data_IF_864004419773
#
_entry.id   IF_864004419773
#
_cell.length_a   1.000
_cell.length_b   1.000
_cell.length_c   1.000
_cell.angle_alpha   90.00
_cell.angle_beta   90.00
_cell.angle_gamma   90.00
#
_symmetry.space_group_name_H-M   'P 1'
#
loop_
_entity.id
_entity.type
_entity.pdbx_description
1 polymer ?
#
# COMPACT_ATOMS: atom_id res chain seq x y z
N UNK A 1 -12.50 45.47 55.69
CA UNK A 1 -11.77 44.85 54.93
C UNK A 1 -11.91 43.49 54.64
N UNK A 2 -12.00 42.09 54.25
CA UNK A 2 -11.97 40.99 54.15
C UNK A 2 -11.82 40.54 52.82
N UNK A 3 -10.63 40.11 52.83
CA UNK A 3 -9.77 39.30 51.82
C UNK A 3 -10.50 37.83 51.44
N UNK A 4 -11.23 37.42 51.09
CA UNK A 4 -11.83 36.24 50.53
C UNK A 4 -10.52 35.76 49.53
N UNK A 5 -9.96 34.71 50.43
CA UNK A 5 -9.23 33.86 49.57
C UNK A 5 -9.19 32.83 48.85
N UNK A 6 -9.93 32.97 47.40
CA UNK A 6 -10.32 31.30 47.10
C UNK A 6 -9.00 30.71 46.60
N UNK A 7 -9.30 29.59 47.33
CA UNK A 7 -8.52 27.99 46.90
C UNK A 7 -9.07 27.50 45.83
N UNK A 8 -8.43 28.07 44.82
CA UNK A 8 -8.08 27.27 43.65
C UNK A 8 -8.04 26.29 43.47
N UNK A 9 -8.68 24.84 43.93
CA UNK A 9 -8.23 23.52 43.88
C UNK A 9 -7.93 22.63 42.31
N UNK A 10 -7.07 23.47 42.13
CA UNK A 10 -6.44 22.78 40.30
C UNK A 10 -6.49 21.17 40.36
N UNK A 11 -7.77 20.84 40.23
CA UNK A 11 -7.59 18.88 40.05
C UNK A 11 -6.84 18.87 38.74
N UNK A 12 -5.27 18.94 39.18
CA UNK A 12 -3.96 18.06 37.95
C UNK A 12 -4.73 16.42 37.67
N UNK A 13 -5.26 16.68 36.69
CA UNK A 13 -5.77 15.46 35.81
C UNK A 13 -4.67 14.31 35.90
N UNK A 14 -4.70 12.91 36.35
CA UNK A 14 -3.22 12.42 36.56
C UNK A 14 -2.66 12.49 34.97
N UNK A 15 -1.72 12.53 34.89
CA UNK A 15 -0.49 12.38 33.57
C UNK A 15 -0.75 10.97 33.38
N UNK A 16 -1.24 9.92 33.06
CA UNK A 16 -1.56 8.65 32.45
C UNK A 16 -2.75 9.02 31.40
N UNK A 17 -1.82 8.92 30.18
CA UNK A 17 -2.29 7.91 29.03
C UNK A 17 -1.97 9.24 27.37
N UNK A 18 -0.72 9.12 27.92
CA UNK A 18 -0.03 10.00 26.00
C UNK A 18 0.01 8.11 25.60
N UNK A 19 -0.93 7.83 25.34
CA UNK A 19 -0.68 6.61 24.33
C UNK A 19 0.01 7.00 22.83
N UNK A 20 1.41 6.58 22.77
CA UNK A 20 1.75 6.36 21.57
C UNK A 20 1.02 6.37 20.16
N UNK A 21 0.33 7.38 19.46
CA UNK A 21 -0.46 7.11 18.72
C UNK A 21 0.45 6.08 17.66
N UNK A 22 -0.64 5.29 17.07
CA UNK A 22 -0.24 4.29 16.37
C UNK A 22 -0.79 5.37 15.02
N UNK A 23 0.11 5.37 13.63
CA UNK A 23 0.21 5.58 12.76
C UNK A 23 -0.58 4.27 11.97
N UNK A 24 -1.47 5.02 11.42
CA UNK A 24 -2.24 4.11 10.02
C UNK A 24 -1.59 4.51 8.41
N UNK A 25 -0.91 3.11 8.29
CA UNK A 25 0.13 3.36 6.77
C UNK A 25 -0.59 3.07 5.66
N UNK A 26 -2.06 2.56 5.91
CA UNK A 26 -2.61 1.83 4.56
C UNK A 26 -2.98 0.54 4.95
N UNK A 27 -3.91 0.24 3.54
CA UNK A 27 -3.36 -1.49 2.93
C UNK A 27 -2.34 -2.09 3.01
N UNK A 28 -1.94 -3.21 2.48
CA UNK A 28 -1.00 -3.79 2.65
C UNK A 28 -1.29 -5.35 1.96
N UNK A 29 -0.36 -5.55 0.89
CA UNK A 29 -0.44 -7.09 0.47
C UNK A 29 0.41 -7.92 1.28
N UNK A 30 0.35 -9.16 1.32
CA UNK A 30 1.16 -10.19 1.79
C UNK A 30 2.61 -10.24 0.75
N UNK A 31 3.50 -10.73 1.68
CA UNK A 31 4.95 -10.94 0.79
C UNK A 31 4.86 -12.13 0.01
N UNK A 32 5.89 -12.21 -1.05
CA UNK A 32 5.87 -12.85 -2.63
C UNK A 32 5.69 -14.66 -1.65
N UNK A 33 5.87 -14.47 -0.83
CA UNK A 33 5.48 -16.39 -0.73
C UNK A 33 5.50 -16.44 1.07
N UNK A 34 5.19 -15.60 2.10
CA UNK A 34 5.33 -15.24 2.92
C UNK A 34 4.01 -14.48 3.49
N UNK A 35 4.07 -14.30 4.74
CA UNK A 35 3.19 -12.95 5.69
C UNK A 35 3.95 -11.92 5.53
N UNK A 36 3.11 -10.69 5.16
CA UNK A 36 3.85 -8.91 5.36
C UNK A 36 4.58 -9.05 6.21
N UNK A 37 4.13 -9.51 7.74
CA UNK A 37 4.50 -9.25 8.77
C UNK A 37 5.19 -10.75 9.64
N UNK A 38 6.33 -11.33 9.81
CA UNK A 38 6.88 -12.55 10.33
C UNK A 38 6.98 -12.76 11.45
N UNK A 39 6.85 -11.56 12.08
CA UNK A 39 6.49 -12.17 13.91
C UNK A 39 5.68 -12.97 14.24
N UNK A 40 4.91 -12.81 15.59
CA UNK A 40 4.33 -13.13 16.30
C UNK A 40 2.75 -12.72 15.63
N UNK A 41 1.58 -13.68 15.94
CA UNK A 41 0.35 -13.38 15.13
C UNK A 41 -0.81 -13.81 16.85
N UNK A 42 -2.10 -13.38 16.35
CA UNK A 42 -3.11 -14.06 16.85
C UNK A 42 -4.15 -14.12 15.87
N UNK A 43 -5.25 -15.25 16.37
CA UNK A 43 -6.43 -14.67 15.78
C UNK A 43 -7.60 -14.73 16.93
N UNK A 44 -8.42 -13.74 16.74
CA UNK A 44 -9.33 -13.43 17.53
C UNK A 44 -11.34 -13.55 16.61
N UNK A 45 -12.09 -14.66 16.53
CA UNK A 45 -12.69 -14.47 15.67
C UNK A 45 -13.98 -13.67 15.75
N UNK A 46 -13.97 -12.83 17.82
CA UNK A 46 -15.03 -12.58 18.11
C UNK A 46 -15.03 -11.45 18.56
N UNK A 47 -13.62 -11.05 19.36
CA UNK A 47 -13.44 -9.61 19.73
C UNK A 47 -11.73 -9.34 19.54
N UNK A 48 -11.33 -9.29 18.32
CA UNK A 48 -10.57 -8.69 17.49
C UNK A 48 -11.21 -7.21 17.07
N UNK A 49 -10.04 -6.26 17.37
CA UNK A 49 -10.03 -4.84 17.42
C UNK A 49 -8.67 -4.28 16.91
N UNK A 50 -8.34 -3.11 16.02
CA UNK A 50 -7.50 -2.77 16.54
C UNK A 50 -6.53 -2.18 17.46
N UNK A 51 -7.01 -1.95 18.34
CA UNK A 51 -6.93 -2.04 19.52
C UNK A 51 -5.78 -3.12 20.60
N UNK A 52 -6.82 -4.56 20.12
CA UNK A 52 -6.34 -5.22 20.81
C UNK A 52 -5.24 -5.90 20.02
N UNK A 53 -4.82 -5.77 18.59
CA UNK A 53 -4.13 -6.18 18.43
C UNK A 53 -2.64 -5.25 18.06
N UNK A 54 -2.64 -3.93 18.26
CA UNK A 54 -2.13 -3.00 18.91
C UNK A 54 -1.05 -3.79 19.67
N UNK A 55 -2.40 -3.97 21.22
CA UNK A 55 -1.68 -4.58 22.39
C UNK A 55 -0.83 -5.31 22.40
N UNK A 56 -1.24 -6.27 21.66
CA UNK A 56 -0.45 -7.82 21.40
C UNK A 56 0.98 -7.64 20.97
N UNK A 57 0.98 -6.39 20.01
CA UNK A 57 2.34 -6.65 19.35
C UNK A 57 3.24 -6.12 19.58
N UNK A 58 2.71 -4.56 20.33
CA UNK A 58 3.88 -4.08 21.18
C UNK A 58 4.07 -4.80 22.68
N UNK A 59 3.31 -5.44 23.03
CA UNK A 59 4.11 -6.15 24.61
C UNK A 59 4.93 -7.02 24.19
N UNK A 60 4.97 -7.33 22.79
CA UNK A 60 5.97 -8.61 22.10
C UNK A 60 6.99 -7.95 21.66
N UNK A 61 7.19 -6.64 21.67
CA UNK A 61 8.47 -5.72 21.64
C UNK A 61 7.95 -5.31 20.12
N UNK A 62 7.25 -5.78 19.35
CA UNK A 62 7.23 -5.27 17.63
C UNK A 62 6.90 -3.48 17.60
N UNK A 63 7.30 -3.07 16.63
CA UNK A 63 7.15 -1.82 16.02
C UNK A 63 5.84 -1.37 15.06
N UNK A 64 5.72 -2.89 14.14
CA UNK A 64 4.14 -2.59 13.67
C UNK A 64 3.23 -3.80 13.86
N UNK A 65 2.12 -3.58 13.59
CA UNK A 65 1.03 -4.55 13.51
C UNK A 65 -0.05 -4.62 12.60
N UNK A 66 -0.40 -5.83 11.79
CA UNK A 66 -1.36 -5.28 10.89
C UNK A 66 -2.63 -6.21 11.31
N UNK A 67 -3.60 -6.20 10.44
CA UNK A 67 -5.13 -6.60 10.91
C UNK A 67 -5.28 -7.24 9.57
N UNK A 68 -6.08 -8.13 9.41
CA UNK A 68 -6.38 -8.93 7.80
C UNK A 68 -7.40 -9.46 8.13
N UNK A 69 -8.44 -10.04 7.42
CA UNK A 69 -9.69 -10.83 7.79
C UNK A 69 -10.70 -10.38 8.42
N UNK A 70 -10.72 -9.35 9.37
CA UNK A 70 -11.24 -8.76 10.33
C UNK A 70 -10.77 -9.70 11.81
N UNK A 71 -10.34 -10.44 11.64
CA UNK A 71 -9.83 -11.25 12.90
C UNK A 71 -8.85 -11.76 13.24
N UNK A 72 -7.83 -11.66 12.34
CA UNK A 72 -6.19 -12.10 12.31
C UNK A 72 -5.44 -10.89 12.55
N UNK A 73 -4.52 -10.68 13.16
CA UNK A 73 -3.61 -9.89 14.09
C UNK A 73 -2.24 -10.42 13.44
N UNK A 74 -1.09 -9.66 13.01
CA UNK A 74 -0.28 -10.06 12.73
C UNK A 74 1.00 -8.57 13.30
N UNK A 75 2.46 -9.62 13.61
CA UNK A 75 3.55 -8.56 14.12
C UNK A 75 4.88 -8.66 13.42
N UNK A 76 5.30 -7.45 13.40
CA UNK A 76 6.42 -7.54 12.62
C UNK A 76 7.21 -6.24 13.11
N UNK A 77 8.96 -6.10 12.58
CA UNK A 77 9.53 -4.64 12.72
C UNK A 77 9.80 -4.11 11.30
N UNK A 78 9.27 -4.92 10.59
CA UNK A 78 9.41 -4.99 8.87
C UNK A 78 8.87 -5.64 7.73
N UNK A 79 8.44 -5.14 6.48
CA UNK A 79 7.82 -5.57 5.64
C UNK A 79 8.39 -6.98 4.95
N UNK A 80 8.13 -8.01 4.74
CA UNK A 80 8.53 -9.33 4.14
C UNK A 80 8.31 -8.91 2.20
N UNK A 81 9.58 -9.60 2.03
CA UNK A 81 9.94 -9.10 0.59
C UNK A 81 8.11 -9.32 -0.35
N UNK A 82 8.08 -7.86 -1.25
CA UNK A 82 7.50 -8.29 -2.30
C UNK A 82 6.01 -7.63 -1.43
N UNK A 83 5.86 -7.58 0.03
CA UNK A 83 4.53 -6.58 0.68
C UNK A 83 4.62 -5.67 0.25
N UNK A 84 3.59 -5.04 0.36
CA UNK A 84 3.63 -3.41 -1.14
C UNK A 84 2.23 -3.07 -0.60
N UNK A 85 1.97 -1.50 -0.94
CA UNK A 85 0.68 -0.58 -0.13
C UNK A 85 -0.09 -1.20 -0.81
N UNK A 86 -1.37 -1.65 -0.68
CA UNK A 86 -2.78 -1.76 -2.04
C UNK A 86 -3.73 -0.48 -1.75
N UNK A 87 -4.51 -0.89 -2.26
CA UNK A 87 -5.49 0.63 -2.37
C UNK A 87 -6.72 0.12 -1.34
N UNK A 88 -6.96 1.18 -0.69
CA UNK A 88 -8.11 1.20 0.62
C UNK A 88 -9.12 0.38 0.46
N UNK A 89 -9.48 0.42 -0.76
CA UNK A 89 -10.84 -0.25 -1.10
C UNK A 89 -10.49 -2.19 -1.00
N UNK A 90 -9.25 -2.06 -0.56
CA UNK A 90 -8.78 -4.01 -0.96
C UNK A 90 -8.67 -4.32 0.97
N UNK A 91 -8.54 -3.16 1.90
CA UNK A 91 -8.77 -3.72 3.28
C UNK A 91 -10.41 -3.17 3.67
N UNK A 92 -11.41 -3.78 3.77
CA UNK A 92 -12.66 -3.59 3.76
C UNK A 92 -13.37 -4.33 4.97
N UNK A 93 -12.64 -5.34 5.59
CA UNK A 93 -12.96 -6.54 6.48
C UNK A 93 -13.48 -5.77 7.63
N UNK A 94 -14.33 -5.44 8.23
CA UNK A 94 -14.90 -5.23 9.61
C UNK A 94 -14.22 -5.78 10.64
N UNK A 95 -13.56 -5.35 11.45
CA UNK A 95 -13.11 -5.53 13.01
C UNK A 95 -14.02 -6.49 13.89
N UNK A 96 -13.58 -8.23 13.49
CA UNK A 96 -14.66 -8.39 14.44
C UNK A 96 -15.15 -8.91 15.90
N UNK A 97 -14.60 -7.77 16.80
CA UNK A 97 -15.50 -7.40 17.96
C UNK A 97 -15.24 -5.80 18.08
N UNK A 98 -15.09 -5.05 16.88
CA UNK A 98 -15.56 -3.83 16.64
C UNK A 98 -16.05 -3.59 15.22
N UNK A 99 -17.10 -3.77 14.78
CA UNK A 99 -17.94 -3.77 13.31
C UNK A 99 -17.45 -2.13 12.65
N UNK A 100 -17.22 -0.99 13.27
CA UNK A 100 -17.11 0.19 12.73
C UNK A 100 -15.80 0.51 12.44
N UNK A 101 -15.02 -0.05 13.03
CA UNK A 101 -13.35 -0.28 12.57
C UNK A 101 -13.02 -1.31 11.60
N UNK A 102 -12.31 -1.03 10.33
CA UNK A 102 -11.44 -2.10 8.95
C UNK A 102 -10.41 -2.18 9.43
N UNK A 103 -10.44 -4.07 9.30
CA UNK A 103 -9.32 -4.88 9.84
C UNK A 103 -8.70 -5.69 8.85
N UNK A 104 -8.56 -5.27 8.13
CA UNK A 104 -7.65 -5.74 6.73
C UNK A 104 -9.20 -6.06 5.47
N UNK A 105 -8.36 -7.34 4.67
CA UNK A 105 -9.23 -7.79 3.74
C UNK A 105 -8.99 -9.21 3.86
N UNK A 106 -9.64 -9.92 2.58
CA UNK A 106 -8.83 -10.92 2.09
C UNK A 106 -7.28 -11.05 1.80
N UNK A 107 -6.34 -11.43 2.19
CA UNK A 107 -4.75 -11.53 1.89
C UNK A 107 -4.61 -9.76 1.62
N UNK A 108 -4.75 -9.14 2.57
CA UNK A 108 -4.25 -7.62 2.92
C UNK A 108 -4.59 -7.17 4.03
N UNK A 109 -3.42 -6.39 4.41
CA UNK A 109 -3.49 -6.07 5.78
C UNK A 109 -3.69 -4.59 6.00
N UNK A 110 -4.57 -4.05 6.51
CA UNK A 110 -4.50 -2.79 7.29
C UNK A 110 -3.34 -2.55 8.46
N UNK A 111 -2.49 -1.87 8.09
CA UNK A 111 -1.28 -1.45 8.41
C UNK A 111 -0.81 -0.20 9.42
N UNK A 112 -0.04 -0.42 10.60
CA UNK A 112 -0.16 0.38 11.73
C UNK A 112 1.57 0.47 12.48
N UNK A 113 1.84 1.35 13.07
CA UNK A 113 2.86 1.24 13.84
C UNK A 113 3.04 2.59 14.64
N UNK A 114 4.39 2.66 15.58
CA UNK A 114 4.93 3.48 16.40
C UNK A 114 5.16 4.57 15.24
N UNK A 115 5.82 4.80 14.48
CA UNK A 115 6.36 5.85 13.48
C UNK A 115 5.40 6.66 12.79
N UNK A 116 5.70 8.01 12.70
CA UNK A 116 4.76 8.51 11.57
C UNK A 116 4.80 8.38 10.26
N UNK A 117 6.26 7.82 9.85
CA UNK A 117 6.39 7.40 8.55
C UNK A 117 6.26 6.62 8.25
N UNK A 118 5.49 5.63 7.16
CA UNK A 118 5.45 3.80 6.55
C UNK A 118 6.37 3.26 7.02
N UNK A 119 6.99 2.33 7.35
CA UNK A 119 7.86 1.35 7.04
C UNK A 119 8.40 1.17 5.09
N UNK A 120 9.61 1.34 5.22
CA UNK A 120 10.09 0.63 4.00
C UNK A 120 9.99 -0.70 3.68
N UNK A 121 9.50 -0.68 2.39
CA UNK A 121 8.90 -1.68 1.47
C UNK A 121 10.38 -2.09 1.58
N UNK A 122 10.06 -3.54 1.04
CA UNK A 122 11.29 -4.53 1.36
C UNK A 122 10.93 -4.77 -0.57
N UNK A 123 11.88 -4.34 -1.15
CA UNK A 123 11.86 -5.14 -2.71
C UNK A 123 12.24 -6.32 -3.02
N UNK A 124 11.02 -6.79 -3.98
CA UNK A 124 12.44 -8.15 -4.44
C UNK A 124 13.31 -7.53 -5.32
N UNK A 125 14.33 -8.22 -5.30
CA UNK A 125 15.25 -8.14 -6.43
C UNK A 125 14.82 -8.51 -7.79
N UNK A 126 15.07 -7.86 -8.77
CA UNK A 126 14.67 -8.78 -10.39
C UNK A 126 15.97 -9.86 -10.39
N UNK A 127 15.53 -10.87 -10.75
CA UNK A 127 16.66 -11.80 -11.39
C UNK A 127 17.11 -11.35 -12.73
N UNK A 128 18.36 -10.76 -12.65
CA UNK A 128 18.67 -10.54 -14.02
C UNK A 128 19.21 -9.22 -13.82
N UNK A 129 18.92 -8.08 -13.40
CA UNK A 129 19.30 -6.76 -13.42
C UNK A 129 19.77 -6.03 -12.10
N UNK A 130 20.65 -5.51 -11.91
CA UNK A 130 21.23 -4.51 -11.45
C UNK A 130 21.25 -2.95 -11.46
N UNK A 131 20.32 -2.67 -12.43
CA UNK A 131 20.21 -1.35 -12.62
C UNK A 131 18.74 -1.01 -12.08
N UNK A 132 17.79 -1.94 -12.21
CA UNK A 132 16.52 -1.48 -11.97
C UNK A 132 15.85 -1.91 -10.33
N UNK A 133 16.27 -1.02 -8.74
CA UNK A 133 15.85 -1.13 -7.69
C UNK A 133 14.86 -1.73 -7.42
N UNK A 134 13.76 -1.62 -8.06
CA UNK A 134 12.02 -2.45 -7.57
C UNK A 134 11.79 -3.25 -9.15
N UNK A 135 10.69 -4.45 -8.86
CA UNK A 135 10.46 -5.09 -9.86
C UNK A 135 8.91 -4.46 -9.70
N UNK A 136 8.24 -4.17 -11.04
CA UNK A 136 6.75 -3.85 -10.95
C UNK A 136 5.93 -5.28 -10.94
N UNK A 137 5.00 -4.66 -10.41
CA UNK A 137 3.67 -6.18 -9.80
C UNK A 137 3.07 -5.90 -11.02
N UNK A 138 2.18 -6.13 -12.27
CA UNK A 138 1.51 -5.92 -13.10
C UNK A 138 0.05 -6.51 -12.83
N UNK A 139 -0.76 -5.55 -12.80
CA UNK A 139 -1.99 -5.15 -11.96
C UNK A 139 -3.11 -5.47 -13.14
N UNK A 140 -3.02 -5.64 -14.16
CA UNK A 140 -4.00 -5.59 -15.29
C UNK A 140 -3.88 -5.01 -16.52
N UNK A 141 -4.62 -5.27 -17.49
CA UNK A 141 -5.07 -4.17 -18.51
C UNK A 141 -5.51 -3.38 -18.53
N UNK A 142 -5.85 -2.12 -18.43
CA UNK A 142 -6.94 -1.22 -18.30
C UNK A 142 -7.54 -0.17 -20.10
N UNK A 143 -8.54 0.05 -19.93
CA UNK A 143 -8.68 1.19 -21.44
C UNK A 143 -8.56 2.04 -20.97
N UNK A 144 -8.23 3.14 -21.71
CA UNK A 144 -8.49 4.54 -21.30
C UNK A 144 -9.67 5.05 -20.60
N UNK A 145 -9.37 6.22 -19.72
CA UNK A 145 -10.95 6.63 -19.03
C UNK A 145 -11.65 7.66 -20.54
N UNK A 146 -13.00 7.78 -19.72
CA UNK A 146 -13.82 8.53 -20.68
C UNK A 146 -13.81 10.11 -21.08
N UNK A 147 -13.28 10.65 -22.19
CA UNK A 147 -12.39 11.64 -22.47
C UNK A 147 -11.24 11.90 -21.94
N UNK A 148 -10.31 11.26 -21.60
CA UNK A 148 -8.75 11.42 -20.75
C UNK A 148 -8.16 10.06 -20.46
N UNK A 149 -7.32 10.21 -20.29
CA UNK A 149 -6.37 9.02 -19.46
C UNK A 149 -6.48 8.50 -18.61
N UNK A 150 -5.87 7.13 -18.49
CA UNK A 150 -6.70 6.38 -17.46
C UNK A 150 -5.59 6.46 -15.83
N UNK A 151 -4.66 6.87 -16.49
CA UNK A 151 -3.49 7.54 -15.64
C UNK A 151 -3.33 8.88 -16.09
N UNK A 152 -3.29 9.95 -15.26
CA UNK A 152 -3.84 11.60 -15.20
C UNK A 152 -2.32 12.40 -14.98
N UNK A 153 -1.84 11.65 -14.37
CA UNK A 153 -0.22 12.23 -13.68
C UNK A 153 0.81 12.70 -14.53
N UNK A 154 2.01 12.07 -14.95
CA UNK A 154 3.36 12.29 -15.62
C UNK A 154 3.34 11.84 -16.31
N UNK A 155 3.98 12.05 -17.69
CA UNK A 155 4.06 11.14 -18.40
C UNK A 155 5.25 11.20 -19.75
N UNK A 156 5.75 10.10 -19.97
CA UNK A 156 7.49 10.40 -20.50
C UNK A 156 6.94 9.20 -21.90
N UNK A 157 7.69 9.49 -23.13
CA UNK A 157 7.25 8.26 -24.13
C UNK A 157 9.11 8.08 -24.08
N UNK A 158 9.65 7.01 -25.14
CA UNK A 158 11.04 6.74 -24.97
C UNK A 158 11.15 5.12 -26.04
N UNK A 159 11.83 5.51 -26.49
CA UNK A 159 12.53 4.57 -27.73
C UNK A 159 13.18 3.09 -26.80
N UNK A 160 13.69 3.23 -25.82
CA UNK A 160 14.33 2.38 -24.96
C UNK A 160 12.86 2.12 -23.38
N UNK A 161 11.98 2.18 -24.36
CA UNK A 161 10.81 1.90 -22.78
C UNK A 161 10.99 0.48 -22.54
N UNK A 162 10.78 -0.19 -20.91
CA UNK A 162 10.52 -1.20 -20.51
C UNK A 162 9.72 -1.01 -19.56
N UNK A 163 9.10 -2.00 -19.29
CA UNK A 163 8.15 -1.57 -17.63
C UNK A 163 8.81 -1.02 -16.49
N UNK A 164 9.73 -1.50 -16.64
CA UNK A 164 11.06 -1.32 -15.14
C UNK A 164 11.67 0.19 -15.84
N UNK A 165 11.78 0.85 -16.71
CA UNK A 165 11.72 2.55 -17.10
C UNK A 165 10.57 3.00 -16.43
N UNK A 166 9.42 2.63 -16.83
CA UNK A 166 8.00 3.70 -16.96
C UNK A 166 7.85 3.45 -15.60
N UNK A 167 7.92 2.49 -14.70
CA UNK A 167 8.09 2.06 -13.28
C UNK A 167 9.29 3.15 -12.62
N UNK A 168 10.54 3.04 -12.97
CA UNK A 168 11.37 3.86 -11.76
C UNK A 168 11.03 5.18 -12.51
N UNK A 169 10.58 5.62 -13.50
CA UNK A 169 10.51 6.82 -13.64
C UNK A 169 9.20 7.86 -13.26
N UNK A 170 8.09 6.63 -12.69
CA UNK A 170 6.74 7.34 -12.24
C UNK A 170 7.25 6.92 -10.86
N UNK A 171 8.14 6.26 -9.76
CA UNK A 171 8.55 6.44 -8.65
C UNK A 171 9.19 7.62 -8.40
N UNK A 172 10.26 7.84 -9.14
CA UNK A 172 11.00 9.07 -8.84
C UNK A 172 10.46 10.29 -9.09
N UNK A 173 9.04 10.41 -9.57
CA UNK A 173 8.36 11.77 -9.61
C UNK A 173 7.16 11.88 -9.11
N UNK A 174 7.30 10.42 -7.41
CA UNK A 174 6.44 10.89 -6.71
C UNK A 174 5.43 10.29 -7.10
N UNK A 175 5.11 9.16 -8.40
CA UNK A 175 3.78 8.37 -8.12
C UNK A 175 4.12 7.05 -8.14
N UNK A 176 2.96 6.30 -7.61
CA UNK A 176 2.54 5.31 -7.21
C UNK A 176 2.06 3.96 -8.01
N UNK A 177 1.90 4.65 -9.41
CA UNK A 177 1.08 3.79 -10.40
C UNK A 177 2.13 4.32 -11.53
N UNK A 178 2.27 3.12 -12.62
CA UNK A 178 2.72 3.44 -13.61
C UNK A 178 1.98 2.79 -14.64
N UNK A 179 1.80 3.19 -15.56
CA UNK A 179 1.72 1.93 -17.19
C UNK A 179 1.99 2.57 -18.14
N UNK A 180 2.33 1.48 -19.07
CA UNK A 180 2.81 1.48 -20.44
C UNK A 180 1.53 1.30 -21.13
N UNK A 181 1.58 1.99 -22.61
CA UNK A 181 0.85 2.16 -24.00
C UNK A 181 1.63 2.20 -24.96
N UNK A 182 1.23 2.10 -26.49
CA UNK A 182 2.11 1.99 -27.35
C UNK A 182 3.16 1.51 -27.49
N UNK A 183 3.94 0.45 -26.68
CA UNK A 183 5.09 -0.01 -26.49
C UNK A 183 5.72 1.02 -26.04
N UNK A 184 5.90 2.01 -26.58
CA UNK A 184 6.81 3.60 -25.77
C UNK A 184 6.62 4.83 -25.41
N UNK A 185 5.11 4.41 -24.43
CA UNK A 185 4.81 5.58 -23.42
C UNK A 185 4.55 5.22 -22.56
N UNK A 186 4.83 6.08 -21.09
CA UNK A 186 4.82 5.56 -19.86
C UNK A 186 3.37 6.56 -19.02
N UNK A 187 3.01 6.74 -18.69
CA UNK A 187 2.27 7.19 -17.40
C UNK A 187 2.08 6.58 -16.33
N UNK A 188 2.24 7.81 -15.22
CA UNK A 188 2.19 7.99 -14.06
C UNK A 188 0.64 8.49 -13.35
N UNK A 189 0.28 7.95 -12.55
CA UNK A 189 -0.59 8.58 -11.44
C UNK A 189 -0.64 8.27 -10.26
N UNK A 190 -1.42 8.58 -8.97
CA UNK A 190 -1.78 8.36 -7.66
C UNK A 190 -3.02 7.19 -7.25
N UNK A 191 -3.80 7.52 -8.56
CA UNK A 191 -5.17 6.74 -8.42
C UNK A 191 -5.40 6.46 -10.23
N UNK A 192 -6.24 5.60 -10.17
CA UNK A 192 -6.45 5.06 -11.73
C UNK A 192 -8.14 5.88 -11.89
N UNK A 193 -8.43 6.79 -12.87
CA UNK A 193 -9.70 7.41 -13.35
C UNK A 193 -10.74 6.33 -13.38
N UNK A 194 -11.76 6.60 -12.70
CA UNK A 194 -12.71 5.95 -12.42
C UNK A 194 -13.52 5.51 -13.24
N UNK A 195 -13.25 5.68 -14.43
CA UNK A 195 -13.93 4.91 -15.74
C UNK A 195 -13.24 4.58 -16.76
N UNK A 196 -12.23 4.39 -16.42
CA UNK A 196 -11.26 3.35 -16.65
C UNK A 196 -11.61 1.70 -16.21
N UNK A 197 -11.27 0.82 -17.12
CA UNK A 197 -12.38 -0.72 -16.38
C UNK A 197 -10.95 -1.24 -16.69
N UNK A 198 -10.65 -2.11 -15.95
CA UNK A 198 -9.98 -3.86 -16.83
C UNK A 198 -10.80 -4.18 -17.87
N UNK A 199 -9.86 -5.13 -18.94
CA UNK A 199 -10.22 -5.69 -20.11
C UNK A 199 -9.33 -6.62 -19.90
N UNK A 200 -9.43 -7.51 -21.75
CA UNK A 200 -8.59 -8.97 -21.83
C UNK A 200 -7.29 -7.82 -21.64
N UNK A 201 -6.59 -9.26 -21.00
CA UNK A 201 -4.69 -9.03 -20.72
C UNK A 201 -4.57 -9.17 -22.26
N UNK A 202 -4.80 -10.08 -23.17
CA UNK A 202 -4.50 -10.16 -24.85
C UNK A 202 -4.38 -8.44 -25.27
N UNK A 203 -5.65 -7.64 -24.56
CA UNK A 203 -5.92 -6.42 -25.81
C UNK A 203 -3.93 -5.64 -25.43
N UNK A 204 -3.60 -5.89 -23.75
CA UNK A 204 -1.70 -5.51 -24.14
C UNK A 204 -0.82 -6.13 -24.13
N UNK A 205 -0.93 -6.40 -25.56
CA UNK A 205 -0.12 -7.09 -26.24
C UNK A 205 1.24 -6.46 -27.01
N UNK A 206 1.56 -5.22 -27.11
CA UNK A 206 2.56 -4.45 -27.97
C UNK A 206 3.57 -4.92 -27.15
N UNK A 207 5.16 -5.23 -27.63
CA UNK A 207 6.15 -5.18 -26.97
C UNK A 207 6.26 -4.01 -26.96
N UNK A 208 7.43 -4.06 -25.80
CA UNK A 208 8.31 -2.57 -25.10
C UNK A 208 8.91 -2.48 -26.35
N UNK A 209 9.36 -1.02 -26.46
CA UNK A 209 10.67 -0.53 -27.28
C UNK A 209 11.60 -1.05 -27.15
N UNK A 210 12.40 -0.92 -25.84
CA UNK A 210 13.31 -1.33 -25.13
C UNK A 210 13.76 -3.14 -24.73
N UNK A 211 12.79 -3.05 -24.71
CA UNK A 211 12.78 -5.15 -24.57
C UNK A 211 11.58 -5.57 -24.93
N UNK A 212 11.20 -6.13 -26.26
CA UNK A 212 10.46 -7.05 -27.12
C UNK A 212 10.40 -8.06 -26.78
N UNK A 213 10.67 -8.95 -25.24
CA UNK A 213 10.26 -10.02 -24.53
C UNK A 213 9.05 -9.47 -23.77
N UNK A 214 8.84 -8.00 -23.27
CA UNK A 214 7.98 -7.70 -22.57
C UNK A 214 6.63 -7.21 -23.25
N UNK A 215 5.73 -7.22 -22.63
CA UNK A 215 4.36 -6.12 -22.92
C UNK A 215 3.88 -5.26 -22.00
N UNK A 216 3.85 -3.56 -23.17
CA UNK A 216 3.80 -2.40 -22.71
C UNK A 216 2.51 -1.63 -23.65
N UNK A 217 1.17 -2.45 -23.01
CA UNK A 217 0.14 -1.76 -23.31
C UNK A 217 -0.48 -2.38 -24.61
N UNK A 218 -1.25 -1.76 -25.51
CA UNK A 218 -1.72 -1.56 -26.78
C UNK A 218 -2.62 -0.33 -27.11
N UNK A 219 -3.26 -0.47 -28.46
CA UNK A 219 -3.93 0.45 -28.78
C UNK A 219 -4.80 0.92 -28.01
N UNK A 220 -5.00 2.37 -27.01
CA UNK A 220 -5.42 2.49 -25.81
C UNK A 220 -6.40 1.82 -25.10
N UNK A 221 -5.06 1.16 -24.83
CA UNK A 221 -5.01 -0.34 -23.96
C UNK A 221 -3.45 -0.16 -23.00
N UNK A 222 -4.14 0.12 -21.17
CA UNK A 222 -2.60 0.49 -20.60
C UNK A 222 -2.11 -0.48 -19.71
N UNK A 223 -1.18 -1.28 -20.03
CA UNK A 223 -0.40 -2.46 -19.03
C UNK A 223 -0.24 -1.63 -17.61
N UNK A 224 -1.36 -1.79 -16.45
CA UNK A 224 -0.72 -1.28 -15.62
C UNK A 224 0.05 -1.96 -14.38
N UNK A 225 0.51 -1.31 -13.75
CA UNK A 225 1.79 -1.81 -12.85
C UNK A 225 1.78 -0.74 -11.83
N UNK A 226 2.05 -1.21 -10.06
CA UNK A 226 1.82 -0.77 -9.23
C UNK A 226 3.04 -0.50 -8.63
N UNK A 227 3.76 0.50 -7.16
CA UNK A 227 4.78 0.16 -7.06
C UNK A 227 4.07 0.38 -5.87
N UNK A 228 4.86 -0.17 -4.42
CA UNK A 228 4.72 0.10 -3.34
C UNK A 228 5.84 -0.60 -2.57
#
# INVERSE_FOLDING_TARGET
MAHLLLLLLTTGLPAALAGTISSFYGCYTEGTSERALTGSGTVDATSMTIANCETFCYRQGFSLYGLEYGSECYCGNSLSAGSFQSFATDCTSPCAGSPAETCGGSRRLSLFGKSPVAPAISPIPYPGDRVHAYRPVGSGCYTEAVGGRALNGASISSSSMTICACADWCLNNGFMISGTEYGDECFCSNAIEKSANETNIGECDFPCAGNRAEKCGGSDRLSLYEWY
#
